data_IF_185430626479
#
_entry.id   IF_185430626479
#
_cell.length_a   1.000
_cell.length_b   1.000
_cell.length_c   1.000
_cell.angle_alpha   90.00
_cell.angle_beta   90.00
_cell.angle_gamma   90.00
#
_symmetry.space_group_name_H-M   'P 1'
#
loop_
_entity.id
_entity.type
_entity.pdbx_description
1 polymer ?
#
# COMPACT_ATOMS: atom_id res chain seq x y z
N UNK A 1 -3.58 5.36 -23.60
CA UNK A 1 -2.29 5.99 -22.32
C UNK A 1 -3.11 6.34 -21.23
N UNK A 2 -2.93 5.92 -20.25
CA UNK A 2 -3.51 6.18 -18.36
C UNK A 2 -2.73 5.95 -18.24
N UNK A 3 -2.81 7.15 -16.66
CA UNK A 3 -1.79 7.02 -15.60
C UNK A 3 -2.14 5.82 -14.79
N UNK A 4 -0.89 5.15 -14.47
CA UNK A 4 -0.79 4.01 -13.38
C UNK A 4 -0.91 4.36 -12.29
N UNK A 5 -1.72 4.31 -11.11
CA UNK A 5 -1.52 4.77 -9.84
C UNK A 5 -1.90 3.38 -9.19
N UNK A 6 -1.37 3.49 -7.89
CA UNK A 6 -0.90 2.58 -6.96
C UNK A 6 -1.64 3.01 -5.39
N UNK A 7 -2.78 2.78 -5.11
CA UNK A 7 -3.06 3.00 -3.62
C UNK A 7 -2.32 2.29 -2.36
N UNK A 8 -1.60 2.62 -1.37
CA UNK A 8 -0.68 2.21 -0.34
C UNK A 8 -1.76 2.44 1.19
N UNK A 9 -1.97 1.49 1.47
CA UNK A 9 -2.66 1.43 3.28
C UNK A 9 -1.72 1.06 4.12
N UNK A 10 -1.54 2.56 4.75
CA UNK A 10 -0.38 2.82 5.97
C UNK A 10 -0.89 2.76 7.14
N UNK A 11 -0.98 1.54 8.73
CA UNK A 11 -1.50 1.73 9.25
C UNK A 11 -0.49 1.77 10.32
N UNK A 12 -0.96 2.19 11.79
CA UNK A 12 0.11 1.77 13.06
C UNK A 12 -0.28 0.60 13.88
N UNK A 13 -1.27 -0.17 13.61
CA UNK A 13 -2.24 -1.49 14.10
C UNK A 13 -2.90 -2.34 12.80
N UNK A 14 -2.15 -3.57 12.48
CA UNK A 14 -2.37 -4.30 10.99
C UNK A 14 -3.69 -5.46 12.07
N UNK A 15 -4.44 -5.32 12.93
CA UNK A 15 -5.76 -5.82 12.81
C UNK A 15 -6.22 -6.55 11.58
N UNK A 16 -6.98 -7.45 11.63
CA UNK A 16 -7.56 -7.79 10.38
C UNK A 16 -8.81 -6.76 10.09
N UNK A 17 -9.33 -6.13 11.10
CA UNK A 17 -10.51 -5.56 10.55
C UNK A 17 -9.99 -3.90 9.76
N UNK A 18 -8.85 -3.61 10.08
CA UNK A 18 -7.99 -2.43 9.12
C UNK A 18 -7.79 -2.93 7.98
N UNK A 19 -7.46 -4.10 7.87
CA UNK A 19 -7.01 -4.97 6.47
C UNK A 19 -8.23 -4.90 5.74
N UNK A 20 -9.15 -5.56 6.48
CA UNK A 20 -10.21 -5.59 5.72
C UNK A 20 -10.47 -4.24 5.20
N UNK A 21 -10.81 -3.35 6.15
CA UNK A 21 -11.33 -1.71 5.71
C UNK A 21 -10.40 -1.56 4.42
N UNK A 22 -9.07 -1.46 4.28
CA UNK A 22 -8.34 -0.81 3.42
C UNK A 22 -8.64 -2.07 1.83
N UNK A 23 -8.74 -3.23 2.12
CA UNK A 23 -9.12 -3.97 1.18
C UNK A 23 -10.88 -3.33 0.85
N UNK A 24 -11.36 -3.35 1.02
CA UNK A 24 -12.96 -2.87 0.86
C UNK A 24 -12.55 -1.17 0.16
N UNK A 25 -11.91 0.00 0.71
CA UNK A 25 -11.46 1.02 0.37
C UNK A 25 -10.73 0.81 -1.32
N UNK A 26 -10.32 -0.49 -2.24
CA UNK A 26 -10.00 -0.71 -3.04
C UNK A 26 -8.41 -0.98 -2.88
N UNK A 27 -8.08 -0.72 -2.13
CA UNK A 27 -6.42 -0.45 -1.83
C UNK A 27 -5.55 -1.69 -2.18
N UNK A 28 -4.30 -1.16 -3.35
CA UNK A 28 -3.71 -2.37 -4.14
C UNK A 28 -2.69 -2.56 -3.12
N UNK A 29 -1.97 -2.48 -2.09
CA UNK A 29 -1.00 -2.74 -1.02
C UNK A 29 -1.16 -2.46 0.15
N UNK A 30 -1.08 -3.08 1.36
CA UNK A 30 -1.02 -2.55 3.09
C UNK A 30 0.40 -2.86 3.42
N UNK A 31 0.47 -2.00 4.08
CA UNK A 31 1.79 -2.16 5.06
C UNK A 31 1.38 -1.42 6.47
N UNK A 32 2.39 -2.20 7.68
CA UNK A 32 2.60 -1.62 8.91
C UNK A 32 3.38 -0.60 9.06
N UNK A 33 2.91 0.08 9.89
CA UNK A 33 3.63 1.34 10.32
C UNK A 33 5.00 0.62 11.47
N UNK A 34 6.16 0.93 11.23
CA UNK A 34 6.85 2.22 10.47
C UNK A 34 7.09 2.07 9.07
N UNK A 35 6.99 2.81 7.98
CA UNK A 35 6.90 2.96 6.37
C UNK A 35 8.44 2.69 6.19
N UNK A 36 8.66 1.18 5.80
CA UNK A 36 10.51 1.07 5.73
C UNK A 36 10.68 1.55 4.33
N UNK A 37 11.74 1.41 3.97
CA UNK A 37 12.24 1.88 2.72
C UNK A 37 12.34 0.29 2.18
N UNK A 38 12.37 -0.75 2.76
CA UNK A 38 12.14 -2.04 2.03
C UNK A 38 11.20 -2.23 1.39
N UNK A 39 10.02 -1.79 1.67
CA UNK A 39 8.65 -2.25 1.30
C UNK A 39 8.08 -0.97 0.38
N UNK A 40 8.72 0.08 0.58
CA UNK A 40 7.87 1.20 -0.51
C UNK A 40 9.05 1.58 -2.03
N UNK A 41 10.39 0.79 -1.59
CA UNK A 41 11.16 1.41 -2.81
C UNK A 41 10.67 0.34 -3.91
N UNK A 42 10.57 -0.80 -3.60
CA UNK A 42 9.81 -2.01 -4.89
C UNK A 42 8.74 -1.32 -5.55
N UNK A 43 7.89 -0.65 -4.47
CA UNK A 43 6.16 -0.25 -5.17
C UNK A 43 6.58 0.80 -6.04
N UNK A 44 7.71 1.80 -5.84
CA UNK A 44 7.95 3.13 -6.61
C UNK A 44 8.75 2.80 -7.44
N UNK A 45 9.48 1.41 -7.98
CA UNK A 45 10.11 0.86 -8.69
C UNK A 45 9.24 0.21 -10.32
N UNK A 46 8.38 -0.07 -9.59
CA UNK A 46 6.94 -0.72 -10.53
C UNK A 46 6.09 0.16 -11.09
N UNK A 47 6.31 1.26 -10.38
CA UNK A 47 5.51 2.79 -10.91
C UNK A 47 6.50 3.58 -12.21
N UNK A 48 7.82 3.23 -11.67
CA UNK A 48 8.77 3.86 -12.74
C UNK A 48 8.84 3.03 -14.39
N UNK A 49 8.17 2.48 -14.44
CA UNK A 49 8.68 1.67 -15.64
C UNK A 49 8.73 2.19 -16.70
#
# INVERSE_FOLDING_TARGET
MGVHCKMLGVTACSGESERQAFLAAGVDVFIEKPLDPEHLVPILRELDG
#
